data_IF_459892026381
#
_entry.id   IF_459892026381
#
_cell.length_a   1.000
_cell.length_b   1.000
_cell.length_c   1.000
_cell.angle_alpha   90.00
_cell.angle_beta   90.00
_cell.angle_gamma   90.00
#
_symmetry.space_group_name_H-M   'P 1'
#
loop_
_entity.id
_entity.type
_entity.pdbx_description
1 polymer ?
#
# COMPACT_ATOMS: atom_id res chain seq x y z
N UNK A 1 -31.17 2.70 8.91
CA UNK A 1 -29.69 1.84 7.64
C UNK A 1 -28.50 2.71 7.45
N UNK A 2 -28.75 3.96 8.47
CA UNK A 2 -26.94 4.46 8.44
C UNK A 2 -26.31 4.29 10.38
N UNK A 3 -26.89 3.35 11.35
CA UNK A 3 -26.32 3.14 12.23
C UNK A 3 -25.09 1.95 12.47
N UNK A 4 -25.40 0.86 10.98
CA UNK A 4 -24.30 -0.14 10.98
C UNK A 4 -23.05 0.19 10.32
N UNK A 5 -22.74 1.23 9.25
CA UNK A 5 -21.58 1.74 9.16
C UNK A 5 -21.06 1.85 10.19
N UNK A 6 -20.95 2.93 11.08
CA UNK A 6 -20.56 3.29 12.34
C UNK A 6 -20.12 2.14 12.68
N UNK A 7 -21.00 1.23 13.55
CA UNK A 7 -20.47 0.09 14.24
C UNK A 7 -19.16 -1.09 13.69
N UNK A 8 -19.51 -0.93 12.21
CA UNK A 8 -18.25 -1.50 11.31
C UNK A 8 -17.02 -1.11 11.73
N UNK A 9 -16.86 0.31 11.14
CA UNK A 9 -15.71 1.29 11.63
C UNK A 9 -15.31 1.29 12.79
N UNK A 10 -16.30 1.60 14.15
CA UNK A 10 -16.18 1.37 15.47
C UNK A 10 -15.40 -0.31 15.75
N UNK A 11 -15.89 -1.16 15.14
CA UNK A 11 -15.10 -2.57 15.65
C UNK A 11 -14.15 -2.76 15.25
N UNK A 12 -13.95 -2.13 13.74
CA UNK A 12 -12.73 -2.37 12.88
C UNK A 12 -11.32 -1.85 14.51
N UNK A 13 -11.51 -0.46 14.46
CA UNK A 13 -10.91 0.00 14.91
C UNK A 13 -10.53 -0.34 16.20
N UNK A 14 -11.36 -0.60 16.90
CA UNK A 14 -11.32 -1.49 18.97
C UNK A 14 -10.79 -2.76 18.59
N UNK A 15 -11.48 -4.04 17.21
CA UNK A 15 -10.49 -5.18 17.31
C UNK A 15 -9.55 -5.23 16.84
N UNK A 16 -8.89 -4.23 15.54
CA UNK A 16 -7.61 -4.48 14.30
C UNK A 16 -6.78 -3.04 14.90
N UNK A 17 -5.64 -3.53 15.28
CA UNK A 17 -4.60 -2.42 15.29
C UNK A 17 -4.52 -1.98 13.67
N UNK A 18 -4.02 -0.46 13.56
CA UNK A 18 -3.79 -0.33 12.16
C UNK A 18 -2.98 -0.74 11.42
N UNK A 19 -2.12 -1.58 11.58
CA UNK A 19 -0.98 -2.32 11.22
C UNK A 19 -2.23 -3.33 10.39
N UNK A 20 -2.87 -4.39 11.21
CA UNK A 20 -3.51 -5.35 10.49
C UNK A 20 -4.23 -5.11 9.97
N UNK A 21 -5.15 -3.94 9.64
CA UNK A 21 -6.05 -3.29 9.09
C UNK A 21 -5.27 -3.62 7.19
N UNK A 22 -4.45 -2.43 7.38
CA UNK A 22 -3.28 -2.21 6.68
C UNK A 22 -2.71 -3.36 5.77
N UNK A 23 -2.27 -4.38 6.54
CA UNK A 23 -1.99 -5.39 6.01
C UNK A 23 -3.23 -6.26 5.29
N UNK A 24 -4.45 -6.68 5.85
CA UNK A 24 -5.38 -7.04 5.10
C UNK A 24 -5.85 -6.34 3.81
N UNK A 25 -5.51 -4.98 3.89
CA UNK A 25 -6.00 -4.48 2.38
C UNK A 25 -5.16 -4.47 2.08
N UNK A 26 -3.77 -4.27 1.62
CA UNK A 26 -2.61 -5.00 0.87
C UNK A 26 -2.74 -6.15 0.21
N UNK A 27 -3.14 -6.81 0.90
CA UNK A 27 -3.22 -8.41 0.68
C UNK A 27 -4.42 -8.59 -0.13
N UNK A 28 -5.61 -8.03 0.33
CA UNK A 28 -6.81 -7.83 -0.40
C UNK A 28 -6.67 -7.67 -2.14
N UNK A 29 -5.98 -6.72 -1.95
CA UNK A 29 -5.59 -5.22 -3.31
C UNK A 29 -5.05 -6.36 -4.60
N UNK A 30 -5.91 -6.07 -5.54
CA UNK A 30 -5.34 -6.29 -6.78
C UNK A 30 -4.22 -5.48 -7.41
N UNK A 31 -3.34 -5.91 -7.83
CA UNK A 31 -1.94 -4.73 -7.91
C UNK A 31 -1.75 -5.38 -9.61
N UNK A 32 -2.87 -5.56 -10.10
CA UNK A 32 -2.51 -6.19 -11.81
C UNK A 32 -3.32 -7.42 -11.91
N UNK A 33 -3.37 -7.94 -13.59
CA UNK A 33 -4.74 -8.81 -13.49
C UNK A 33 -4.33 -10.08 -12.58
N UNK A 34 -5.47 -10.67 -12.25
CA UNK A 34 -4.96 -11.69 -10.95
C UNK A 34 -4.01 -11.75 -10.15
N UNK A 35 -3.14 -10.59 -9.74
CA UNK A 35 -2.64 -10.65 -9.13
C UNK A 35 -3.07 -9.50 -7.25
N UNK A 36 -2.73 -10.49 -6.81
CA UNK A 36 -3.62 -10.31 -5.44
C UNK A 36 -2.30 -10.16 -4.27
N UNK A 37 -2.47 -8.91 -3.63
CA UNK A 37 -1.69 -9.19 -2.22
C UNK A 37 -0.02 -8.51 -2.96
N UNK A 38 0.41 -7.80 -1.74
CA UNK A 38 1.69 -6.94 -2.04
C UNK A 38 2.89 -8.05 -2.20
N UNK A 39 2.96 -9.27 -1.67
CA UNK A 39 3.67 -10.02 -1.98
C UNK A 39 4.26 -10.84 -3.50
N UNK A 40 2.77 -10.68 -3.90
CA UNK A 40 2.58 -11.25 -5.25
C UNK A 40 2.96 -10.15 -6.42
N UNK A 41 2.70 -8.74 -5.69
CA UNK A 41 2.62 -7.44 -6.30
C UNK A 41 3.96 -7.50 -6.12
N UNK A 42 5.06 -7.30 -5.77
CA UNK A 42 6.61 -7.10 -5.64
C UNK A 42 7.22 -8.12 -6.37
N UNK A 43 6.82 -9.88 -6.63
CA UNK A 43 6.91 -10.80 -7.32
C UNK A 43 6.82 -10.41 -8.97
N UNK A 44 5.53 -10.13 -8.99
CA UNK A 44 5.25 -9.60 -10.49
C UNK A 44 5.73 -8.15 -10.98
N UNK A 45 6.03 -7.20 -10.35
CA UNK A 45 6.39 -5.99 -10.61
C UNK A 45 7.97 -6.03 -11.01
N UNK A 46 8.68 -6.58 -9.45
CA UNK A 46 10.16 -6.17 -9.91
C UNK A 46 10.72 -7.70 -9.53
N UNK A 47 10.62 -8.59 -9.83
CA UNK A 47 10.87 -10.42 -9.44
C UNK A 47 11.52 -9.98 -7.80
N UNK A 48 11.44 -9.83 -7.15
CA UNK A 48 12.05 -9.68 -5.73
C UNK A 48 10.66 -10.22 -4.32
N UNK A 49 10.76 -10.36 -3.64
CA UNK A 49 10.50 -10.35 -2.04
C UNK A 49 9.55 -9.04 -1.64
N UNK A 50 8.66 -8.65 -1.20
CA UNK A 50 8.18 -7.59 -0.70
C UNK A 50 8.99 -6.98 0.53
N UNK A 51 9.82 -7.94 1.12
CA UNK A 51 10.34 -7.20 2.12
C UNK A 51 11.62 -6.75 1.45
N UNK A 52 12.14 -7.08 0.64
CA UNK A 52 13.36 -6.39 -0.12
C UNK A 52 12.78 -4.76 -1.40
N UNK A 53 11.84 -4.95 -1.26
CA UNK A 53 11.56 -3.64 -1.77
C UNK A 53 12.04 -2.23 -1.28
N UNK A 54 13.47 -1.38 -2.54
CA UNK A 54 13.20 -0.58 -1.77
C UNK A 54 12.09 0.50 -1.64
N UNK A 55 12.44 1.50 -0.72
CA UNK A 55 11.67 2.46 -0.67
C UNK A 55 10.70 3.34 -2.04
N UNK A 56 11.43 3.36 -2.93
CA UNK A 56 11.11 3.63 -4.12
C UNK A 56 10.02 2.61 -5.02
N UNK A 57 10.55 1.39 -5.14
CA UNK A 57 9.85 0.23 -5.48
C UNK A 57 8.48 0.45 -4.74
N UNK A 58 8.14 0.12 -4.05
CA UNK A 58 6.93 0.80 -2.14
C UNK A 58 6.36 1.59 -3.18
N UNK A 59 6.53 2.65 -3.21
CA UNK A 59 6.57 4.20 -3.38
C UNK A 59 5.56 4.12 -5.01
N UNK A 60 6.19 3.55 -5.99
CA UNK A 60 5.86 3.04 -7.43
C UNK A 60 4.49 2.10 -6.77
N UNK A 61 4.66 1.42 -6.20
CA UNK A 61 3.02 0.25 -6.11
C UNK A 61 2.05 1.14 -5.66
N UNK A 62 2.67 1.67 -4.30
CA UNK A 62 1.52 2.55 -3.86
C UNK A 62 1.07 3.43 -4.62
N UNK A 63 1.73 3.97 -6.08
CA UNK A 63 1.19 5.24 -6.65
C UNK A 63 0.41 4.19 -8.04
N UNK A 64 0.22 2.89 -7.78
CA UNK A 64 -0.61 2.14 -9.06
C UNK A 64 -1.87 1.90 -8.45
N UNK A 65 -2.17 1.87 -7.39
CA UNK A 65 -2.95 1.32 -6.33
C UNK A 65 -4.75 1.95 -7.13
N UNK A 66 -4.10 3.38 -7.73
CA UNK A 66 -6.07 3.95 -8.32
C UNK A 66 -6.00 3.23 -9.48
N UNK A 67 -5.22 2.73 -10.25
CA UNK A 67 -5.30 1.76 -11.69
C UNK A 67 -4.41 0.69 -12.29
N UNK A 68 -4.69 -0.24 -11.12
CA UNK A 68 -3.46 -1.23 -11.11
C UNK A 68 -3.54 -2.07 -12.50
N UNK A 69 -4.58 -2.24 -12.88
CA UNK A 69 -4.73 -2.79 -14.44
C UNK A 69 -4.01 -2.15 -15.43
N UNK A 70 -4.37 -0.82 -15.27
CA UNK A 70 -3.91 0.07 -16.47
C UNK A 70 -2.37 0.44 -16.60
N UNK A 71 -2.09 0.98 -14.95
CA UNK A 71 -0.28 1.38 -14.08
C UNK A 71 0.36 0.20 -14.20
N UNK A 72 1.62 0.58 -14.66
CA UNK A 72 2.79 -0.71 -14.61
C UNK A 72 3.52 -0.04 -13.42
N UNK A 73 3.99 -0.34 -12.04
CA UNK A 73 4.67 0.04 -11.18
C UNK A 73 6.29 -0.20 -12.11
N UNK A 74 6.41 -1.06 -12.85
CA UNK A 74 7.61 -1.94 -12.88
C UNK A 74 8.10 -0.83 -13.91
N UNK A 75 7.20 -0.19 -14.91
CA UNK A 75 7.76 0.78 -16.25
C UNK A 75 6.58 2.02 -15.81
N UNK A 76 6.91 2.57 -14.76
CA UNK A 76 5.94 3.65 -14.68
C UNK A 76 5.87 4.93 -15.61
N UNK A 77 4.78 5.32 -15.83
CA UNK A 77 4.67 6.73 -16.86
C UNK A 77 4.85 8.00 -16.17
N UNK A 78 4.66 9.06 -17.09
CA UNK A 78 4.73 10.10 -16.33
C UNK A 78 4.31 10.16 -15.17
N UNK A 79 3.11 10.23 -14.74
CA UNK A 79 1.90 10.48 -13.77
C UNK A 79 2.41 9.46 -12.65
N UNK A 80 2.62 8.57 -12.85
CA UNK A 80 2.61 7.69 -11.71
C UNK A 80 4.52 7.74 -11.33
N UNK A 81 5.41 7.98 -11.92
CA UNK A 81 6.91 8.33 -11.82
C UNK A 81 6.52 9.33 -10.50
N UNK A 82 5.56 11.13 -10.92
CA UNK A 82 5.59 11.73 -9.78
C UNK A 82 4.72 11.94 -9.17
N UNK A 83 3.76 10.95 -8.98
CA UNK A 83 2.76 10.57 -8.25
C UNK A 83 3.93 9.79 -6.79
N UNK A 84 4.55 8.41 -7.30
CA UNK A 84 5.16 7.82 -6.79
C UNK A 84 6.55 8.54 -5.94
N UNK A 85 6.90 9.85 -6.55
CA UNK A 85 7.75 10.88 -5.93
C UNK A 85 7.10 11.65 -4.98
N UNK A 86 6.20 11.79 -5.14
CA UNK A 86 5.71 12.31 -4.20
C UNK A 86 4.89 11.38 -2.73
N UNK A 87 4.72 10.42 -3.01
CA UNK A 87 4.49 9.45 -2.10
C UNK A 87 6.03 9.04 -1.17
N UNK A 88 6.79 9.02 -2.38
CA UNK A 88 8.07 8.58 -1.47
C UNK A 88 8.63 10.10 -0.23
N UNK A 89 8.07 11.07 -0.83
CA UNK A 89 8.34 12.02 -0.50
C UNK A 89 7.41 12.10 1.40
N UNK A 90 6.30 12.33 1.06
CA UNK A 90 5.72 11.87 2.29
C UNK A 90 5.52 10.50 3.29
N UNK A 91 6.66 9.90 2.89
CA UNK A 91 6.86 8.60 3.60
C UNK A 91 8.24 9.40 4.78
N UNK A 92 9.03 10.14 4.02
CA UNK A 92 10.32 10.86 5.01
C UNK A 92 9.46 11.83 5.98
N UNK A 93 8.62 12.37 5.63
CA UNK A 93 7.33 13.56 6.29
C UNK A 93 7.35 13.32 7.58
N UNK A 94 6.46 11.67 7.16
CA UNK A 94 6.07 11.20 8.14
C UNK A 94 6.85 10.63 9.15
N UNK A 95 7.92 10.49 9.04
CA UNK A 95 9.23 9.97 10.04
C UNK A 95 9.83 8.50 9.68
N UNK A 96 9.44 8.66 8.26
CA UNK A 96 9.86 7.28 7.95
C UNK A 96 9.65 5.68 8.39
N UNK A 97 10.62 4.92 8.69
CA UNK A 97 10.31 3.70 9.59
C UNK A 97 9.91 4.15 11.15
N UNK A 98 10.61 5.26 11.81
CA UNK A 98 10.21 5.65 12.67
C UNK A 98 8.37 5.81 12.83
N UNK A 99 7.62 6.32 12.03
CA UNK A 99 6.68 6.15 12.03
C UNK A 99 5.55 4.63 12.49
N UNK A 100 6.17 4.01 11.71
CA UNK A 100 5.75 1.90 12.17
C UNK A 100 5.76 2.02 13.57
N UNK A 101 7.04 2.31 13.85
CA UNK A 101 7.08 2.23 15.42
C UNK A 101 6.24 2.97 16.07
N UNK A 102 5.33 3.86 16.05
CA UNK A 102 4.35 4.80 16.26
C UNK A 102 2.95 3.70 16.00
N UNK A 103 2.74 2.97 15.22
CA UNK A 103 1.55 2.71 14.60
C UNK A 103 1.12 1.24 15.33
N UNK A 104 2.23 0.80 16.21
CA UNK A 104 2.53 -0.61 17.13
C UNK A 104 2.08 0.15 18.41
N UNK A 105 1.73 1.37 18.90
CA UNK A 105 1.64 1.62 20.27
C UNK A 105 0.21 1.88 20.51
#
# INVERSE_FOLDING_TARGET
RKGLEAWFTLLIETLWTKQRILEVYLNSAEWGPGVFGAQAAARYHFGLDAERLSRTQASQLAAVLPSPLKWSAARPGPYVRQRAAWIRQQMWQLGGDDYLLRLER
#
